data_IF_655632948200
#
_entry.id   IF_655632948200
#
_cell.length_a   1.000
_cell.length_b   1.000
_cell.length_c   1.000
_cell.angle_alpha   90.00
_cell.angle_beta   90.00
_cell.angle_gamma   90.00
#
_symmetry.space_group_name_H-M   'P 1'
#
loop_
_entity.id
_entity.type
_entity.pdbx_description
1 polymer ?
#
# COMPACT_ATOMS: atom_id res chain seq x y z
N UNK A 1 2.78 36.95 -0.25
CA UNK A 1 1.96 36.05 -0.73
C UNK A 1 0.80 35.13 0.07
N UNK A 2 -0.48 34.56 -0.05
CA UNK A 2 -1.18 33.77 0.51
C UNK A 2 0.00 32.25 0.44
N UNK A 3 0.03 31.49 1.38
CA UNK A 3 0.65 29.97 1.26
C UNK A 3 -0.58 29.26 0.89
N UNK A 4 -0.07 28.41 0.17
CA UNK A 4 -1.39 27.18 -0.06
C UNK A 4 -1.50 25.47 0.69
N UNK A 5 -2.09 25.71 1.39
CA UNK A 5 -2.39 24.13 2.36
C UNK A 5 -2.97 22.79 1.30
N UNK A 6 -1.42 22.31 1.02
CA UNK A 6 -1.75 21.02 0.25
C UNK A 6 -2.23 19.65 0.86
N UNK A 7 -3.32 19.02 0.63
CA UNK A 7 -3.54 17.56 1.38
C UNK A 7 -2.89 16.27 0.33
N UNK A 8 -1.72 15.60 1.12
CA UNK A 8 -1.23 14.40 0.53
C UNK A 8 -1.56 13.10 1.11
N UNK A 9 -1.60 12.28 -0.05
CA UNK A 9 -2.25 11.52 0.36
C UNK A 9 -0.93 10.17 0.09
N UNK A 10 -0.82 9.08 1.02
CA UNK A 10 0.61 8.00 0.69
C UNK A 10 -0.63 6.71 1.06
N UNK A 11 0.83 5.95 1.06
CA UNK A 11 1.18 4.31 1.48
C UNK A 11 -0.34 4.06 0.61
N UNK A 12 -0.93 4.30 -0.78
CA UNK A 12 -2.21 3.97 -1.36
C UNK A 12 -1.50 3.98 -2.74
N UNK A 13 -2.21 3.74 -3.49
CA UNK A 13 -1.97 3.11 -5.44
C UNK A 13 -3.13 3.77 -6.23
N UNK A 14 -3.32 3.82 -7.03
CA UNK A 14 -4.02 4.20 -8.59
C UNK A 14 -4.23 3.06 -8.60
N UNK A 15 -5.95 2.63 -8.69
CA UNK A 15 -6.51 1.47 -9.15
C UNK A 15 -7.24 1.90 -10.30
N UNK A 16 -7.47 1.20 -11.09
CA UNK A 16 -8.53 1.37 -12.28
C UNK A 16 -10.08 0.34 -11.96
N UNK A 17 -11.02 0.96 -11.66
CA UNK A 17 -12.02 -0.05 -11.12
C UNK A 17 -13.10 0.37 -11.96
N UNK A 18 -13.70 -0.95 -12.54
CA UNK A 18 -15.07 -0.54 -13.77
C UNK A 18 -15.03 0.97 -14.34
N UNK A 19 -13.68 0.76 -15.09
CA UNK A 19 -13.31 2.24 -16.23
C UNK A 19 -12.88 2.93 -15.17
N UNK A 20 -12.95 3.66 -14.02
CA UNK A 20 -12.82 4.54 -13.86
C UNK A 20 -11.35 4.48 -12.54
N UNK A 21 -10.65 5.10 -12.53
CA UNK A 21 -9.54 5.30 -11.56
C UNK A 21 -9.50 6.00 -10.28
N UNK A 22 -9.23 5.12 -9.56
CA UNK A 22 -9.71 5.37 -8.22
C UNK A 22 -8.32 5.48 -7.27
N UNK A 23 -8.06 6.01 -6.35
CA UNK A 23 -7.42 6.04 -5.12
C UNK A 23 -7.44 4.95 -4.53
N UNK A 24 -6.31 3.91 -4.07
CA UNK A 24 -6.94 2.90 -2.86
C UNK A 24 -6.58 3.76 -1.50
N UNK A 25 -7.36 3.32 -0.87
CA UNK A 25 -7.65 4.01 0.43
C UNK A 25 -7.20 3.02 1.69
N UNK A 26 -6.89 1.83 1.11
CA UNK A 26 -6.39 0.79 1.61
C UNK A 26 -5.30 0.86 2.78
N UNK A 27 -5.03 1.38 3.76
CA UNK A 27 -3.59 1.38 4.21
C UNK A 27 -3.03 2.72 4.12
N UNK A 28 -3.84 3.75 3.40
CA UNK A 28 -3.77 5.32 3.15
C UNK A 28 -3.34 5.75 4.29
N UNK A 29 -2.25 6.86 4.73
CA UNK A 29 -2.10 7.69 5.27
C UNK A 29 -2.11 8.52 4.81
N UNK A 30 -2.47 10.14 5.49
CA UNK A 30 -2.71 11.32 4.99
C UNK A 30 -2.06 12.51 6.17
N UNK A 31 -1.13 13.80 5.26
CA UNK A 31 -0.67 14.82 6.04
C UNK A 31 -1.31 15.78 4.94
N UNK A 32 -1.27 17.20 5.97
CA UNK A 32 -0.97 18.55 5.37
C UNK A 32 0.05 19.27 5.61
N UNK A 33 0.09 20.02 4.25
CA UNK A 33 1.63 20.71 4.34
C UNK A 33 1.02 22.22 3.70
N UNK A 34 1.89 22.84 4.36
CA UNK A 34 1.60 24.76 4.06
C UNK A 34 3.00 24.52 2.96
N UNK A 35 2.80 25.12 1.77
CA UNK A 35 3.83 25.40 0.37
C UNK A 35 3.30 26.82 -0.09
N UNK A 36 4.77 27.57 -0.33
CA UNK A 36 4.66 28.79 -0.99
C UNK A 36 3.74 29.05 -2.54
N UNK A 37 3.15 29.47 -3.23
CA UNK A 37 2.60 29.59 -4.20
C UNK A 37 3.18 29.15 -5.27
N UNK A 38 4.57 29.38 -5.66
CA UNK A 38 5.75 29.41 -6.62
C UNK A 38 6.68 28.23 -5.85
N UNK A 39 6.05 27.56 -5.22
CA UNK A 39 7.23 26.52 -5.11
C UNK A 39 7.82 25.60 -6.31
N UNK A 40 8.50 24.82 -6.27
CA UNK A 40 9.10 24.09 -7.43
C UNK A 40 8.65 22.79 -7.01
N UNK A 41 8.97 22.01 -7.77
CA UNK A 41 9.12 20.28 -8.07
C UNK A 41 9.92 19.79 -6.66
N UNK A 42 11.26 19.78 -6.82
CA UNK A 42 12.61 19.64 -5.96
C UNK A 42 11.78 20.13 -4.46
N UNK A 43 11.68 21.09 -4.22
CA UNK A 43 11.27 22.01 -2.97
C UNK A 43 10.15 21.30 -2.06
N UNK A 44 8.83 21.13 -3.47
CA UNK A 44 7.76 20.46 -2.79
C UNK A 44 7.74 18.80 -2.53
N UNK A 45 9.15 18.25 -3.26
CA UNK A 45 9.65 16.83 -3.01
C UNK A 45 10.22 16.80 -1.50
N UNK A 46 10.82 17.70 -1.39
CA UNK A 46 11.16 17.69 -0.29
C UNK A 46 10.42 18.22 1.02
N UNK A 47 9.44 19.10 0.94
CA UNK A 47 8.94 19.37 2.18
C UNK A 47 7.81 17.95 2.32
N UNK A 48 7.62 17.21 1.24
CA UNK A 48 6.94 15.48 1.35
C UNK A 48 7.52 15.12 2.10
N UNK A 49 9.35 14.38 1.86
CA UNK A 49 9.99 13.85 2.58
C UNK A 49 10.24 14.33 4.42
N UNK A 50 10.55 15.67 4.42
CA UNK A 50 10.39 16.62 5.40
C UNK A 50 8.87 15.96 6.52
N UNK A 51 7.88 16.30 5.89
CA UNK A 51 6.78 16.12 6.14
C UNK A 51 5.93 14.81 6.97
N UNK A 52 6.55 13.35 6.13
CA UNK A 52 6.37 12.48 6.16
C UNK A 52 7.18 11.69 6.71
N UNK A 53 6.64 10.25 7.09
CA UNK A 53 7.66 8.69 7.65
C UNK A 53 8.34 8.51 6.08
N UNK A 54 8.29 8.93 5.09
CA UNK A 54 8.73 7.96 4.40
C UNK A 54 10.22 8.31 3.91
N UNK A 55 11.18 6.54 4.37
CA UNK A 55 12.04 6.67 4.30
C UNK A 55 12.78 6.89 2.68
N UNK A 56 13.36 7.77 2.56
CA UNK A 56 13.66 8.36 1.17
C UNK A 56 15.19 7.52 0.71
N UNK A 57 15.51 6.41 1.61
CA UNK A 57 16.66 5.84 1.42
C UNK A 57 15.94 4.71 0.85
N UNK A 58 15.14 3.98 1.27
CA UNK A 58 13.92 2.79 0.96
C UNK A 58 13.45 3.10 -0.81
N UNK A 59 12.82 4.41 -0.79
CA UNK A 59 11.48 4.56 -1.29
C UNK A 59 12.14 5.80 -2.49
N UNK A 60 11.51 6.28 -3.17
CA UNK A 60 11.36 7.28 -4.33
C UNK A 60 9.65 7.21 -4.63
N UNK A 61 9.27 8.00 -4.93
CA UNK A 61 7.85 8.84 -4.76
C UNK A 61 7.72 9.28 -5.95
N UNK A 62 6.24 9.02 -6.60
CA UNK A 62 5.98 9.54 -7.55
C UNK A 62 4.29 10.24 -7.48
N UNK A 63 4.23 11.33 -8.10
CA UNK A 63 3.06 12.23 -7.57
C UNK A 63 2.78 12.38 -8.67
N UNK A 64 1.02 12.63 -7.85
CA UNK A 64 -0.05 12.51 -9.25
C UNK A 64 -1.13 12.97 -8.71
N UNK A 65 -2.38 13.78 -9.39
CA UNK A 65 -3.43 14.08 -8.73
C UNK A 65 -4.71 13.80 -9.74
N UNK A 66 -6.24 13.26 -9.42
CA UNK A 66 -6.73 13.60 -10.29
C UNK A 66 -8.04 14.41 -9.98
N UNK A 67 -8.30 15.41 -11.10
CA UNK A 67 -8.82 16.19 -11.69
C UNK A 67 -10.57 16.12 -11.35
N UNK A 68 -11.69 16.57 -10.43
CA UNK A 68 -12.78 16.27 -10.92
C UNK A 68 -13.50 16.93 -11.97
N UNK A 69 -13.30 15.79 -12.87
CA UNK A 69 -14.48 16.74 -14.18
C UNK A 69 -14.70 15.74 -14.58
N UNK A 70 -16.01 16.01 -15.81
CA UNK A 70 -17.02 15.54 -16.49
C UNK A 70 -16.87 13.71 -17.14
N UNK A 71 -15.73 13.87 -17.72
CA UNK A 71 -14.86 13.00 -17.99
C UNK A 71 -13.98 12.27 -17.27
N UNK A 72 -13.84 10.49 -17.05
CA UNK A 72 -13.23 10.04 -16.14
C UNK A 72 -11.50 9.91 -16.81
N UNK A 73 -10.69 10.65 -16.15
CA UNK A 73 -9.58 10.85 -16.96
C UNK A 73 -8.34 9.78 -15.94
N UNK A 74 -6.93 9.33 -16.60
CA UNK A 74 -6.30 9.10 -15.57
C UNK A 74 -5.71 10.08 -15.21
N UNK A 75 -5.48 9.65 -13.55
CA UNK A 75 -4.55 10.64 -12.61
C UNK A 75 -2.95 11.09 -13.48
N UNK A 76 -2.91 12.62 -13.19
CA UNK A 76 -1.99 13.24 -13.58
C UNK A 76 -1.05 13.08 -13.46
N UNK A 77 0.36 13.05 -13.65
CA UNK A 77 1.30 12.79 -12.96
C UNK A 77 2.28 14.47 -13.10
N UNK A 78 2.47 14.43 -11.45
CA UNK A 78 3.56 15.81 -11.90
C UNK A 78 4.94 15.48 -11.41
N UNK A 79 6.05 16.17 -12.69
CA UNK A 79 7.24 15.49 -12.61
C UNK A 79 8.42 16.92 -13.08
N UNK A 80 7.69 18.07 -13.00
CA UNK A 80 8.26 19.35 -12.77
C UNK A 80 7.61 20.50 -12.34
N UNK A 81 8.49 21.80 -12.25
CA UNK A 81 7.66 22.78 -11.67
C UNK A 81 6.33 23.30 -12.63
N UNK A 82 5.96 23.04 -14.05
CA UNK A 82 4.89 23.60 -15.01
C UNK A 82 3.94 22.61 -13.92
N UNK A 83 4.29 21.18 -13.80
CA UNK A 83 3.12 20.60 -13.89
C UNK A 83 2.50 20.69 -12.33
N UNK A 84 3.46 21.19 -11.66
CA UNK A 84 2.83 21.47 -9.89
C UNK A 84 2.19 22.86 -9.94
N UNK A 85 2.60 24.24 -10.77
CA UNK A 85 1.56 25.25 -10.75
C UNK A 85 0.28 24.61 -11.62
N UNK A 86 0.52 23.57 -12.15
CA UNK A 86 -1.08 23.14 -12.76
C UNK A 86 -1.67 22.69 -11.87
N UNK A 87 -1.00 21.68 -10.87
CA UNK A 87 -2.05 20.98 -9.81
C UNK A 87 -2.27 22.18 -8.56
N UNK A 88 -1.00 23.23 -8.34
CA UNK A 88 -1.98 24.28 -7.60
C UNK A 88 -2.94 24.60 -7.81
N UNK A 89 -3.19 25.26 -9.28
CA UNK A 89 -4.45 25.69 -9.91
C UNK A 89 -5.35 24.79 -9.68
N UNK A 90 -5.66 23.45 -9.95
CA UNK A 90 -6.35 22.63 -9.80
C UNK A 90 -7.18 22.22 -8.39
N UNK A 91 -5.91 22.31 -7.34
CA UNK A 91 -5.96 22.39 -5.95
C UNK A 91 -6.50 23.61 -4.97
N UNK A 92 -6.39 24.62 -5.40
CA UNK A 92 -7.60 25.99 -4.87
C UNK A 92 -9.03 25.89 -5.80
N UNK A 93 -8.93 25.20 -6.74
CA UNK A 93 -10.19 25.52 -7.16
C UNK A 93 -11.41 24.12 -6.72
N UNK A 94 -10.55 22.76 -6.23
CA UNK A 94 -11.70 21.28 -5.85
C UNK A 94 -11.25 20.81 -4.92
N UNK A 95 -9.88 21.30 -4.40
CA UNK A 95 -9.48 20.79 -2.96
C UNK A 95 -8.74 19.64 -3.15
N UNK A 96 -8.32 19.19 -4.42
CA UNK A 96 -7.83 17.92 -4.90
C UNK A 96 -6.49 17.73 -4.37
N UNK A 97 -6.82 16.48 -3.44
CA UNK A 97 -5.53 15.99 -2.82
C UNK A 97 -3.81 15.68 -3.99
N UNK A 98 -2.89 16.06 -3.33
CA UNK A 98 -2.14 15.40 -4.24
C UNK A 98 -1.45 13.68 -3.67
N UNK A 99 -1.93 12.51 -4.36
CA UNK A 99 -1.30 11.38 -4.43
C UNK A 99 0.19 11.19 -4.54
N UNK A 100 0.41 10.34 -3.95
CA UNK A 100 1.99 9.67 -3.32
C UNK A 100 2.11 8.31 -3.37
N UNK A 101 2.53 7.78 -4.74
CA UNK A 101 2.92 6.84 -4.93
C UNK A 101 4.28 6.16 -4.28
N UNK A 102 4.45 5.36 -3.65
CA UNK A 102 6.18 5.09 -2.83
C UNK A 102 6.90 3.78 -3.89
N UNK A 103 7.60 4.19 -4.64
CA UNK A 103 8.82 3.31 -5.82
C UNK A 103 9.59 2.54 -5.11
N UNK A 104 9.62 1.92 -4.41
CA UNK A 104 10.78 0.70 -3.76
C UNK A 104 12.28 1.29 -4.56
N UNK A 105 13.34 1.32 -3.93
CA UNK A 105 14.47 1.53 -4.59
C UNK A 105 14.89 -0.10 -4.46
N UNK A 106 15.58 -0.23 -5.63
CA UNK A 106 16.27 -1.68 -5.47
C UNK A 106 18.05 -1.15 -5.24
N UNK A 107 18.18 -1.63 -3.59
CA UNK A 107 19.65 -2.17 -3.93
C UNK A 107 20.46 -3.09 -4.79
N UNK A 108 21.21 -2.40 -5.37
CA UNK A 108 21.98 -3.11 -6.34
C UNK A 108 23.00 -3.92 -5.16
N UNK A 109 21.76 -4.89 -4.37
CA UNK A 109 23.20 -6.18 -3.87
C UNK A 109 23.78 -6.74 -4.84
N UNK A 110 24.82 -6.54 -5.11
CA UNK A 110 25.88 -7.40 -5.64
C UNK A 110 25.85 -8.35 -4.77
N UNK A 111 25.55 -9.75 -5.33
CA UNK A 111 26.20 -10.91 -4.20
C UNK A 111 26.93 -10.92 -4.48
N UNK A 112 27.72 -10.88 -3.03
CA UNK A 112 28.98 -11.11 -2.88
C UNK A 112 28.75 -12.59 -2.28
N UNK A 113 28.85 -13.49 -3.20
CA UNK A 113 29.09 -14.67 -3.33
C UNK A 113 30.31 -15.19 -1.97
N UNK A 114 29.35 -15.53 -0.99
CA UNK A 114 30.12 -16.05 0.13
C UNK A 114 30.98 -17.19 -0.23
N UNK A 115 31.93 -17.28 -0.75
CA UNK A 115 33.06 -18.06 -1.00
C UNK A 115 33.31 -19.06 0.13
N UNK A 116 32.13 -20.33 0.00
CA UNK A 116 32.02 -21.39 1.86
C UNK A 116 33.09 -22.04 1.19
N UNK A 117 34.97 -21.82 1.93
CA UNK A 117 35.60 -22.89 1.52
C UNK A 117 35.32 -24.24 2.18
N UNK A 118 35.34 -25.28 1.69
CA UNK A 118 35.55 -26.51 2.13
C UNK A 118 35.99 -27.04 3.38
N UNK A 119 34.58 -27.39 3.89
CA UNK A 119 35.08 -27.77 5.39
C UNK A 119 35.82 -29.22 5.64
N UNK A 120 37.45 -29.32 5.33
CA UNK A 120 37.96 -30.47 5.34
C UNK A 120 37.94 -30.60 6.86
N UNK A 121 38.43 -31.76 7.27
CA UNK A 121 38.10 -32.30 8.59
C UNK A 121 36.84 -31.86 9.72
N UNK A 122 35.82 -32.87 10.06
CA UNK A 122 35.01 -33.88 11.02
C UNK A 122 35.81 -34.85 11.08
N UNK A 123 36.83 -35.51 11.71
CA UNK A 123 37.24 -36.53 12.25
C UNK A 123 35.64 -37.05 13.47
N UNK A 124 35.10 -38.06 13.05
CA UNK A 124 34.94 -39.19 13.41
C UNK A 124 34.77 -38.76 14.84
N UNK A 125 33.38 -38.69 15.82
CA UNK A 125 32.95 -39.90 16.94
C UNK A 125 31.52 -40.71 16.90
N UNK A 126 32.16 -41.26 16.67
CA UNK A 126 31.13 -42.53 16.52
C UNK A 126 31.32 -42.93 17.95
N UNK A 127 30.07 -42.48 18.70
CA UNK A 127 29.81 -43.49 19.46
C UNK A 127 28.25 -44.12 19.56
N UNK A 128 28.24 -44.69 19.62
CA UNK A 128 26.91 -45.73 19.52
C UNK A 128 26.05 -45.51 21.10
N UNK A 129 24.90 -45.94 20.90
CA UNK A 129 24.31 -46.81 21.56
C UNK A 129 22.41 -46.35 21.40
N UNK A 130 21.79 -47.59 21.52
CA UNK A 130 20.53 -47.85 21.66
C UNK A 130 19.30 -47.07 21.45
N UNK A 131 18.90 -47.75 20.09
CA UNK A 131 17.68 -48.26 20.10
C UNK A 131 16.54 -48.79 20.70
N UNK A 132 15.53 -47.80 20.83
CA UNK A 132 14.46 -47.87 20.68
C UNK A 132 13.05 -47.11 20.08
N UNK A 133 12.79 -47.88 18.80
CA UNK A 133 11.50 -48.55 18.47
C UNK A 133 10.43 -48.52 19.07
N UNK A 134 9.41 -47.49 19.28
CA UNK A 134 7.92 -48.46 19.49
C UNK A 134 7.05 -47.74 18.56
N UNK A 135 6.20 -48.19 17.90
CA UNK A 135 5.26 -48.52 16.94
C UNK A 135 4.11 -48.30 17.64
N UNK A 136 3.62 -47.62 17.08
CA UNK A 136 2.12 -47.44 15.81
C UNK A 136 1.22 -47.80 17.14
N UNK A 137 -0.03 -47.62 16.46
CA UNK A 137 -1.80 -48.03 16.56
C UNK A 137 -2.74 -47.03 17.38
N UNK A 138 -3.10 -46.21 16.23
CA UNK A 138 -4.69 -46.23 15.86
C UNK A 138 -5.63 -46.25 16.60
N UNK A 139 -7.11 -46.01 16.43
CA UNK A 139 -8.23 -45.95 16.91
C UNK A 139 -8.51 -44.82 17.16
N UNK A 140 -10.14 -43.89 17.20
CA UNK A 140 -10.96 -44.63 16.05
C UNK A 140 -12.63 -43.82 16.64
N UNK A 141 -13.29 -43.47 15.31
CA UNK A 141 -14.44 -42.73 15.85
C UNK A 141 -15.04 -41.90 16.76
N UNK A 142 -15.65 -41.19 16.78
CA UNK A 142 -17.58 -41.20 16.48
C UNK A 142 -17.55 -39.68 15.64
N UNK A 143 -18.56 -39.35 15.03
CA UNK A 143 -19.88 -40.23 15.06
C UNK A 143 -20.52 -38.57 15.33
N UNK A 144 -21.65 -38.41 14.76
CA UNK A 144 -22.98 -37.41 14.95
C UNK A 144 -23.22 -36.48 15.84
N UNK A 145 -23.53 -35.29 15.19
CA UNK A 145 -24.86 -34.93 15.31
C UNK A 145 -25.54 -34.06 14.01
N UNK A 146 -26.27 -34.81 13.30
CA UNK A 146 -27.40 -33.87 12.52
C UNK A 146 -28.11 -32.86 13.20
N UNK A 147 -28.92 -31.72 12.36
CA UNK A 147 -29.87 -31.32 13.03
C UNK A 147 -30.05 -29.99 13.67
N UNK A 148 -30.62 -29.14 13.29
CA UNK A 148 -32.11 -28.96 12.25
C UNK A 148 -32.06 -27.06 12.81
N UNK A 149 -32.98 -26.78 11.50
CA UNK A 149 -34.19 -25.84 11.98
C UNK A 149 -33.81 -24.61 11.38
N UNK A 150 -34.91 -23.88 10.56
CA UNK A 150 -35.68 -23.01 10.19
C UNK A 150 -35.49 -21.51 9.78
N UNK A 151 -35.92 -21.15 8.66
CA UNK A 151 -37.19 -21.19 8.08
C UNK A 151 -37.86 -19.23 8.16
N UNK A 152 -37.66 -18.50 7.97
CA UNK A 152 -38.30 -16.80 7.73
C UNK A 152 -38.23 -16.11 6.85
N UNK A 153 -39.60 -16.56 6.14
CA UNK A 153 -39.62 -15.44 4.88
C UNK A 153 -40.13 -13.57 5.70
N UNK A 154 -40.35 -13.19 5.33
CA UNK A 154 -40.81 -12.21 5.80
C UNK A 154 -40.79 -10.86 4.52
N UNK A 155 -42.14 -11.22 4.07
CA UNK A 155 -42.79 -10.13 3.49
C UNK A 155 -43.13 -9.39 4.33
N UNK A 156 -43.44 -7.86 3.89
CA UNK A 156 -43.46 -6.52 4.32
C UNK A 156 -44.05 -5.71 3.74
N UNK A 157 -44.84 -5.61 3.20
CA UNK A 157 -45.66 -4.56 2.48
C UNK A 157 -45.40 -3.08 3.44
N UNK A 158 -44.78 -2.34 3.06
CA UNK A 158 -45.45 -0.74 3.77
C UNK A 158 -45.62 0.30 2.59
N UNK A 159 -47.10 0.52 2.57
CA UNK A 159 -47.76 1.82 1.66
C UNK A 159 -47.69 2.68 2.61
N UNK A 160 -47.71 4.05 1.62
CA UNK A 160 -48.74 5.17 1.48
C UNK A 160 -48.15 6.05 2.44
N UNK A 161 -47.75 7.23 1.58
CA UNK A 161 -48.52 8.90 2.17
C UNK A 161 -47.67 9.93 2.66
N UNK A 162 -47.41 10.98 1.95
CA UNK A 162 -47.67 12.08 2.11
C UNK A 162 -46.56 13.02 0.80
#
# INVERSE_FOLDING_TARGET
MSSTLIIILYDGAWEKNEGSWNWNEKGQRSKCIMVEPNITFNELLDEIYGSTEIDHNCFDVELSYKPKTTIDIAPIAVKNDKDVMAFICWQKKDNIPLCVTLVRKFENIAFKEIFVPELDDIEDFRENNDDKSYSQEDDDNNDDDEDDGGGGDGDGDGDDGG
#
